data_IF_192551934719
#
_entry.id   IF_192551934719
#
_cell.length_a   1.000
_cell.length_b   1.000
_cell.length_c   1.000
_cell.angle_alpha   90.00
_cell.angle_beta   90.00
_cell.angle_gamma   90.00
#
_symmetry.space_group_name_H-M   'P 1'
#
loop_
_entity.id
_entity.type
_entity.pdbx_description
1 polymer ?
#
# COMPACT_ATOMS: atom_id res chain seq x y z
N UNK A 1 13.56 -0.15 16.58
CA UNK A 1 14.00 1.23 16.16
C UNK A 1 13.14 1.72 15.46
N UNK A 2 12.30 2.55 15.27
CA UNK A 2 11.42 3.58 15.26
C UNK A 2 11.66 3.73 13.53
N UNK A 3 10.35 3.31 12.51
CA UNK A 3 10.60 3.73 11.06
C UNK A 3 9.86 4.65 10.95
N UNK A 4 10.36 5.63 10.16
CA UNK A 4 9.30 6.93 9.87
C UNK A 4 9.53 7.08 8.38
N UNK A 5 7.73 7.25 7.96
CA UNK A 5 7.30 7.35 6.82
C UNK A 5 7.44 9.27 6.76
N UNK A 6 7.85 9.48 5.64
CA UNK A 6 7.63 11.21 5.42
C UNK A 6 7.17 11.35 4.01
N UNK A 7 5.91 12.04 3.78
CA UNK A 7 5.24 12.78 2.99
C UNK A 7 5.66 13.79 2.10
N UNK A 8 6.31 13.77 1.24
CA UNK A 8 6.21 15.52 0.00
C UNK A 8 6.25 15.07 -1.15
N UNK A 9 4.30 15.26 -1.22
CA UNK A 9 3.69 14.68 -2.44
C UNK A 9 3.12 16.21 -3.09
N UNK A 10 3.71 16.68 -3.78
CA UNK A 10 3.23 17.91 -4.62
C UNK A 10 2.77 17.92 -5.25
N UNK A 11 2.28 16.92 -6.16
CA UNK A 11 0.87 16.13 -7.29
C UNK A 11 0.06 15.62 -6.75
N UNK A 12 0.09 14.84 -4.92
CA UNK A 12 -0.17 13.85 -4.70
C UNK A 12 -0.30 12.53 -4.82
N UNK A 13 -0.49 11.25 -4.56
CA UNK A 13 -0.15 9.78 -4.36
C UNK A 13 -1.89 9.00 -4.60
N UNK A 14 -1.97 8.30 -4.85
CA UNK A 14 -2.72 7.07 -5.10
C UNK A 14 -3.12 6.30 -3.90
N UNK A 15 -3.83 5.65 -3.54
CA UNK A 15 -4.36 5.07 -2.09
C UNK A 15 -3.43 4.17 -2.05
N UNK A 16 -3.08 3.30 -3.46
CA UNK A 16 -2.30 2.11 -3.60
C UNK A 16 -0.69 2.64 -3.30
N UNK A 17 -0.29 3.47 -3.46
CA UNK A 17 0.93 4.07 -3.10
C UNK A 17 1.30 4.30 -1.89
N UNK A 18 0.70 4.53 -1.14
CA UNK A 18 0.52 4.86 0.54
C UNK A 18 0.47 3.55 0.63
N UNK A 19 -0.48 2.70 0.29
CA UNK A 19 -0.39 0.94 0.91
C UNK A 19 0.89 0.19 0.82
N UNK A 20 1.15 0.67 -0.20
CA UNK A 20 2.85 0.39 -0.56
C UNK A 20 3.85 0.66 0.16
N UNK A 21 3.73 1.90 0.18
CA UNK A 21 4.99 3.03 1.09
C UNK A 21 5.07 2.36 2.79
N UNK A 22 3.98 2.26 3.26
CA UNK A 22 3.38 1.28 4.09
C UNK A 22 4.59 -0.23 4.57
N UNK A 23 3.95 -0.92 3.56
CA UNK A 23 5.07 -2.25 3.24
C UNK A 23 6.41 -2.03 2.95
N UNK A 24 6.81 -1.36 2.52
CA UNK A 24 8.64 -0.88 1.88
C UNK A 24 8.91 -0.78 3.42
N UNK A 25 8.16 0.21 4.49
CA UNK A 25 8.33 0.65 5.81
C UNK A 25 8.77 -0.24 6.67
N UNK A 26 8.15 -1.81 6.44
CA UNK A 26 8.23 -2.69 7.45
C UNK A 26 6.75 -3.29 7.88
N UNK A 27 5.82 -2.77 7.41
CA UNK A 27 4.54 -2.73 7.85
C UNK A 27 4.13 -4.53 7.63
N UNK A 28 3.81 -5.43 8.10
CA UNK A 28 3.28 -6.51 7.66
C UNK A 28 1.83 -6.42 7.07
N UNK A 29 1.49 -7.52 6.11
CA UNK A 29 0.42 -7.00 4.99
C UNK A 29 -0.43 -7.59 5.64
N UNK A 30 -0.53 -9.08 6.13
CA UNK A 30 -2.14 -9.61 7.11
C UNK A 30 -2.24 -8.35 8.50
N UNK A 31 -1.68 -7.61 8.91
CA UNK A 31 -1.59 -6.30 9.96
C UNK A 31 -2.95 -5.68 8.97
N UNK A 32 -1.86 -4.87 7.82
CA UNK A 32 -2.22 -4.16 7.09
C UNK A 32 -4.01 -4.68 6.60
N UNK A 33 -4.10 -5.79 5.96
CA UNK A 33 -5.07 -5.81 5.65
C UNK A 33 -6.24 -6.17 6.84
N UNK A 34 -6.09 -6.73 7.71
CA UNK A 34 -6.67 -7.07 9.15
C UNK A 34 -7.50 -5.72 9.33
N UNK A 35 -6.42 -4.04 9.66
CA UNK A 35 -6.95 -3.00 10.22
C UNK A 35 -7.85 -2.37 9.17
N UNK A 36 -7.76 -2.58 7.47
CA UNK A 36 -8.40 -1.91 6.34
C UNK A 36 -9.84 -2.78 6.30
N UNK A 37 -9.91 -3.89 7.03
CA UNK A 37 -11.03 -4.62 7.05
C UNK A 37 -11.76 -3.87 8.12
N UNK A 38 -11.75 -3.11 9.32
CA UNK A 38 -12.68 -2.48 10.23
C UNK A 38 -13.46 -1.94 9.29
N UNK A 39 -13.26 -1.17 7.95
CA UNK A 39 -13.74 -0.10 7.69
C UNK A 39 -15.28 0.43 7.03
N UNK A 40 -15.61 -1.56 6.93
CA UNK A 40 -17.22 -2.00 6.74
C UNK A 40 -16.97 -1.90 5.29
N UNK A 41 -16.19 -1.53 4.29
CA UNK A 41 -15.85 -1.98 2.90
C UNK A 41 -15.20 -3.46 2.61
N UNK A 42 -16.46 -3.77 1.52
CA UNK A 42 -15.95 -5.59 1.40
C UNK A 42 -15.32 -5.27 -0.32
N UNK A 43 -15.35 -6.43 -0.51
CA UNK A 43 -14.90 -6.68 -2.14
C UNK A 43 -13.81 -6.12 -2.49
N UNK A 44 -12.32 -6.21 -1.53
CA UNK A 44 -11.26 -5.62 -2.34
C UNK A 44 -10.34 -6.64 -1.72
N UNK A 45 -9.41 -7.34 -2.62
CA UNK A 45 -7.53 -7.64 -2.08
C UNK A 45 -6.45 -6.59 -2.72
N UNK A 46 -5.73 -6.77 -1.71
CA UNK A 46 -4.24 -6.47 -1.59
C UNK A 46 -3.19 -7.40 -2.25
N UNK A 47 -2.35 -7.56 -3.25
CA UNK A 47 -1.60 -8.43 -3.84
C UNK A 47 -0.63 -7.71 -4.72
N UNK A 48 0.26 -7.65 -3.07
CA UNK A 48 1.98 -6.43 -2.86
C UNK A 48 2.87 -7.10 -3.63
N UNK A 49 3.25 -5.98 -4.71
CA UNK A 49 4.26 -6.84 -5.49
C UNK A 49 5.49 -5.97 -5.51
N UNK A 50 6.63 -6.16 -5.09
CA UNK A 50 7.95 -5.44 -5.63
C UNK A 50 8.76 -5.09 -6.89
N UNK A 51 8.50 -3.99 -7.28
CA UNK A 51 8.43 -3.50 -8.59
C UNK A 51 9.90 -2.41 -9.02
N UNK A 52 10.46 -2.75 -9.86
CA UNK A 52 11.45 -1.99 -10.16
C UNK A 52 11.13 -1.02 -11.79
N UNK A 53 11.15 0.31 -11.72
CA UNK A 53 11.00 1.03 -12.82
C UNK A 53 12.20 2.26 -12.71
N UNK A 54 12.71 2.20 -13.80
CA UNK A 54 13.60 3.25 -14.16
C UNK A 54 14.62 3.53 -13.39
N UNK A 55 15.54 2.78 -12.25
CA UNK A 55 16.19 2.40 -11.62
C UNK A 55 15.88 2.75 -10.15
N UNK A 56 14.60 2.77 -9.89
CA UNK A 56 13.47 3.02 -8.69
C UNK A 56 12.92 1.77 -8.09
N UNK A 57 13.11 1.17 -7.21
CA UNK A 57 12.36 0.37 -6.10
C UNK A 57 11.34 0.37 -5.25
N UNK A 58 10.65 -0.04 -5.44
CA UNK A 58 9.28 -0.16 -4.43
C UNK A 58 7.67 -1.02 -4.17
N UNK A 59 7.27 -1.05 -3.62
CA UNK A 59 5.90 -2.07 -3.62
C UNK A 59 5.31 -1.67 -4.44
N UNK A 60 4.45 -1.91 -5.59
CA UNK A 60 3.09 -1.89 -5.58
C UNK A 60 1.96 -2.66 -4.65
N UNK A 61 1.21 -1.76 -4.32
CA UNK A 61 0.07 -2.29 -2.89
C UNK A 61 -0.56 -3.50 -3.95
N UNK A 62 -1.34 -3.25 -5.29
CA UNK A 62 -2.18 -3.68 -6.38
C UNK A 62 -3.27 -3.74 -5.79
N UNK A 63 -4.09 -2.94 -5.40
CA UNK A 63 -5.72 -2.87 -4.88
C UNK A 63 -6.45 -3.84 -5.73
N UNK A 64 -7.28 -4.34 -6.05
CA UNK A 64 -8.31 -4.66 -7.10
C UNK A 64 -9.57 -4.63 -6.32
N UNK A 65 -10.67 -4.32 -6.68
CA UNK A 65 -11.98 -4.44 -6.26
C UNK A 65 -12.67 -4.91 -7.60
N UNK A 66 -13.77 -5.52 -6.88
CA UNK A 66 -15.09 -6.46 -7.32
C UNK A 66 -15.95 -5.48 -8.21
N UNK A 67 -16.19 -5.93 -9.31
CA UNK A 67 -17.59 -4.96 -10.15
C UNK A 67 -18.38 -5.25 -9.41
N UNK A 68 -19.27 -4.46 -8.99
CA UNK A 68 -20.53 -4.58 -8.21
C UNK A 68 -21.69 -4.60 -9.34
#
# INVERSE_FOLDING_TARGET
>A
MIHTLAFDLQFGASGDMLLGSLLDLGLNHDTLVMELSRLSVTGWSISPQKISKYHMAGTAARVRCEET
#
